data_IF_597629260527
#
_entry.id   IF_597629260527
#
_cell.length_a   1.000
_cell.length_b   1.000
_cell.length_c   1.000
_cell.angle_alpha   90.00
_cell.angle_beta   90.00
_cell.angle_gamma   90.00
#
_symmetry.space_group_name_H-M   'P 1'
#
loop_
_entity.id
_entity.type
_entity.pdbx_description
1 polymer ?
#
# COMPACT_ATOMS: atom_id res chain seq x y z
N UNK A 1 -22.33 15.82 98.40
CA UNK A 1 -21.14 15.74 99.17
C UNK A 1 -20.32 14.51 98.02
N UNK A 2 -19.41 14.88 97.26
CA UNK A 2 -18.87 14.09 96.44
C UNK A 2 -19.52 13.13 95.18
N UNK A 3 -19.30 13.23 93.90
CA UNK A 3 -17.94 13.42 93.36
C UNK A 3 -17.94 13.43 92.19
N UNK A 4 -16.99 14.32 91.21
CA UNK A 4 -16.85 14.53 90.05
C UNK A 4 -16.26 12.91 89.56
N UNK A 5 -16.53 12.52 88.68
CA UNK A 5 -16.32 11.41 88.02
C UNK A 5 -16.59 11.86 86.86
N UNK A 6 -16.05 12.66 85.88
CA UNK A 6 -15.28 12.27 85.09
C UNK A 6 -15.93 11.62 83.61
N UNK A 7 -16.47 12.41 82.41
CA UNK A 7 -14.88 12.03 81.30
C UNK A 7 -15.74 14.26 80.80
N UNK A 8 -13.96 14.16 80.00
CA UNK A 8 -14.06 15.13 79.17
C UNK A 8 -15.26 14.72 77.93
N UNK A 9 -15.87 15.00 77.05
CA UNK A 9 -15.86 15.06 75.44
C UNK A 9 -15.27 15.34 74.71
N UNK A 10 -14.30 14.12 74.41
CA UNK A 10 -13.59 14.38 72.99
C UNK A 10 -14.22 15.32 71.97
N UNK A 11 -13.93 16.82 72.20
CA UNK A 11 -14.05 16.88 70.56
C UNK A 11 -13.40 16.53 69.05
N UNK A 12 -13.97 15.79 68.16
CA UNK A 12 -13.44 15.15 67.33
C UNK A 12 -13.45 16.27 66.33
N UNK A 13 -12.42 17.18 66.09
CA UNK A 13 -12.60 18.36 65.07
C UNK A 13 -12.62 17.28 63.88
N UNK A 14 -13.65 18.05 63.06
CA UNK A 14 -14.30 17.24 61.63
C UNK A 14 -12.79 17.45 60.55
N UNK A 15 -12.38 17.08 60.37
CA UNK A 15 -11.10 17.50 59.12
C UNK A 15 -12.05 17.77 58.26
N UNK A 16 -12.14 19.13 57.50
CA UNK A 16 -12.54 19.39 57.01
C UNK A 16 -11.84 18.61 55.38
N UNK A 17 -11.82 17.79 54.83
CA UNK A 17 -11.24 17.23 53.40
C UNK A 17 -11.80 18.39 52.65
N UNK A 18 -10.57 19.20 52.80
CA UNK A 18 -11.01 20.20 51.22
C UNK A 18 -11.18 19.39 50.19
N UNK A 19 -12.41 18.48 49.23
CA UNK A 19 -12.32 18.24 47.88
C UNK A 19 -11.64 19.35 47.01
N UNK A 20 -10.15 19.10 46.68
CA UNK A 20 -9.76 19.97 45.57
C UNK A 20 -10.42 19.87 44.53
N UNK A 21 -11.89 20.21 43.94
CA UNK A 21 -12.15 20.71 42.75
C UNK A 21 -10.98 20.88 41.79
N UNK A 22 -10.81 19.08 41.18
CA UNK A 22 -10.01 19.22 39.92
C UNK A 22 -10.81 20.03 39.08
N UNK A 23 -10.82 21.68 38.39
CA UNK A 23 -11.56 22.02 37.01
C UNK A 23 -11.81 21.07 36.21
N UNK A 24 -13.01 20.81 35.99
CA UNK A 24 -12.81 19.90 34.41
C UNK A 24 -12.87 21.05 33.52
N UNK A 25 -12.21 21.40 32.95
CA UNK A 25 -12.02 22.24 31.76
C UNK A 25 -12.72 21.78 30.59
N UNK A 26 -14.04 22.00 30.37
CA UNK A 26 -14.77 21.81 29.37
C UNK A 26 -13.98 22.39 28.20
N UNK A 27 -14.29 22.15 26.70
CA UNK A 27 -13.99 22.94 25.46
C UNK A 27 -15.04 24.01 25.85
N UNK A 28 -14.35 25.36 25.05
CA UNK A 28 -14.30 26.71 25.02
C UNK A 28 -15.60 26.99 23.69
N UNK A 29 -16.03 27.32 23.09
CA UNK A 29 -17.28 27.58 22.05
C UNK A 29 -16.03 28.41 21.09
N UNK A 30 -14.85 29.11 21.44
CA UNK A 30 -14.54 29.81 20.79
C UNK A 30 -13.42 29.26 20.46
N UNK A 31 -13.08 27.58 21.03
CA UNK A 31 -11.47 26.60 20.67
C UNK A 31 -12.34 25.99 19.24
N UNK A 32 -13.55 25.42 19.67
CA UNK A 32 -14.56 24.75 18.47
C UNK A 32 -14.32 25.35 17.61
N UNK A 33 -14.90 26.89 17.40
CA UNK A 33 -14.95 27.81 16.26
C UNK A 33 -13.70 27.90 15.59
N UNK A 34 -12.28 28.16 16.71
CA UNK A 34 -11.41 28.02 15.25
C UNK A 34 -10.90 27.10 14.58
N UNK A 35 -11.00 25.27 15.23
CA UNK A 35 -11.03 24.85 14.58
C UNK A 35 -11.23 24.20 13.18
N UNK A 36 -12.79 24.52 13.66
CA UNK A 36 -13.94 24.79 12.38
C UNK A 36 -13.25 25.68 10.71
N UNK A 37 -13.07 26.86 11.43
CA UNK A 37 -12.56 27.62 10.36
C UNK A 37 -11.22 27.28 9.98
N UNK A 38 -10.14 26.94 10.76
CA UNK A 38 -8.88 25.86 10.44
C UNK A 38 -9.18 25.11 9.32
N UNK A 39 -9.88 23.98 10.05
CA UNK A 39 -10.71 23.04 8.47
C UNK A 39 -11.13 23.31 7.64
N UNK A 40 -12.12 24.27 7.75
CA UNK A 40 -12.92 24.92 6.36
C UNK A 40 -11.78 25.48 5.57
N UNK A 41 -10.76 26.42 6.04
CA UNK A 41 -9.83 26.80 4.90
C UNK A 41 -8.62 25.54 4.20
N UNK A 42 -8.69 24.98 5.45
CA UNK A 42 -7.60 23.73 4.70
C UNK A 42 -8.52 23.06 3.82
N UNK A 43 -9.64 22.30 4.09
CA UNK A 43 -10.50 21.77 3.26
C UNK A 43 -10.70 22.53 1.46
N UNK A 44 -10.79 23.68 1.83
CA UNK A 44 -10.91 24.36 0.74
C UNK A 44 -9.72 24.20 -0.41
N UNK A 45 -8.66 24.35 -0.12
CA UNK A 45 -6.81 24.14 -0.61
C UNK A 45 -6.77 22.82 -0.82
N UNK A 46 -7.30 22.16 0.25
CA UNK A 46 -7.02 20.71 -0.02
C UNK A 46 -7.29 20.24 -1.13
N UNK A 47 -7.02 20.29 -2.34
CA UNK A 47 -7.53 18.70 -3.54
C UNK A 47 -6.34 18.48 -4.10
N UNK A 48 -6.08 17.12 -3.56
CA UNK A 48 -4.87 16.07 -4.00
C UNK A 48 -5.65 15.96 -5.37
N UNK A 49 -4.29 16.27 -6.61
CA UNK A 49 -4.64 15.83 -7.74
C UNK A 49 -4.54 14.27 -7.69
N UNK A 50 -5.25 13.17 -7.20
CA UNK A 50 -4.99 11.85 -7.49
C UNK A 50 -5.24 11.02 -8.57
N UNK A 51 -5.81 11.80 -9.89
CA UNK A 51 -6.55 11.35 -11.23
C UNK A 51 -4.82 11.40 -11.98
N UNK A 52 -4.48 12.03 -12.29
CA UNK A 52 -3.36 11.76 -12.66
C UNK A 52 -2.12 10.83 -12.03
N UNK A 53 -1.90 10.70 -10.83
CA UNK A 53 -1.12 10.12 -10.16
C UNK A 53 -1.48 8.77 -10.45
N UNK A 54 -2.76 8.62 -10.16
CA UNK A 54 -3.19 7.06 -10.78
C UNK A 54 -2.81 6.25 -12.14
N UNK A 55 -2.65 7.45 -13.13
CA UNK A 55 -2.82 7.08 -14.42
C UNK A 55 -1.29 6.87 -14.74
N UNK A 56 -0.43 7.58 -14.59
CA UNK A 56 0.93 7.53 -14.33
C UNK A 56 1.96 6.33 -13.66
N UNK A 57 1.17 5.47 -12.18
CA UNK A 57 0.79 4.79 -11.67
C UNK A 57 1.15 3.15 -12.62
N UNK A 58 -0.08 3.44 -13.09
CA UNK A 58 -1.00 2.32 -14.06
C UNK A 58 0.07 2.79 -15.31
N UNK A 59 0.57 3.82 -16.27
CA UNK A 59 1.40 3.07 -17.41
C UNK A 59 2.99 2.62 -16.86
N UNK A 60 3.38 3.33 -15.83
CA UNK A 60 4.51 3.29 -14.85
C UNK A 60 4.84 1.42 -14.91
N UNK A 61 3.86 0.68 -14.22
CA UNK A 61 3.13 -0.53 -13.49
C UNK A 61 2.71 -1.34 -15.28
N UNK A 62 2.81 -0.91 -16.05
CA UNK A 62 2.32 -1.86 -17.13
C UNK A 62 3.40 -2.48 -18.21
N UNK A 63 4.45 -0.61 -17.62
CA UNK A 63 5.81 -0.53 -18.72
C UNK A 63 6.86 -1.73 -18.19
N UNK A 64 7.17 -1.31 -16.54
CA UNK A 64 8.02 -2.17 -15.64
C UNK A 64 7.49 -3.76 -15.93
N UNK A 65 5.94 -4.19 -15.92
CA UNK A 65 6.01 -5.67 -16.14
C UNK A 65 5.88 -6.27 -17.32
N UNK A 66 5.80 -5.57 -18.29
CA UNK A 66 6.25 -5.72 -19.96
C UNK A 66 8.14 -5.67 -20.08
N UNK A 67 8.25 -5.25 -19.14
CA UNK A 67 10.17 -5.57 -19.07
C UNK A 67 10.30 -6.36 -18.45
N UNK A 68 9.74 -6.81 -17.40
CA UNK A 68 9.89 -7.98 -16.36
C UNK A 68 9.76 -8.60 -16.98
N UNK A 69 8.45 -9.62 -17.84
CA UNK A 69 8.42 -10.18 -18.88
C UNK A 69 9.48 -10.76 -19.77
N UNK A 70 9.62 -9.84 -20.62
CA UNK A 70 10.70 -10.06 -21.78
C UNK A 70 12.14 -10.15 -21.15
N UNK A 71 12.37 -9.69 -19.97
CA UNK A 71 13.61 -10.13 -18.97
C UNK A 71 13.73 -11.81 -18.51
N UNK A 72 12.42 -12.05 -17.95
CA UNK A 72 12.34 -13.29 -17.61
C UNK A 72 12.80 -14.15 -18.74
N UNK A 73 11.86 -14.13 -19.61
CA UNK A 73 11.95 -14.89 -21.10
C UNK A 73 13.27 -15.14 -21.78
N UNK A 74 13.96 -13.69 -21.71
CA UNK A 74 15.48 -13.74 -21.69
C UNK A 74 16.29 -14.73 -20.84
N UNK A 75 16.03 -14.56 -19.93
CA UNK A 75 16.70 -15.15 -18.67
C UNK A 75 16.48 -16.53 -19.09
N UNK A 76 15.44 -17.29 -19.35
CA UNK A 76 14.97 -18.42 -19.27
C UNK A 76 15.53 -19.23 -20.42
N UNK A 77 16.00 -18.39 -21.65
CA UNK A 77 16.41 -19.15 -22.44
C UNK A 77 18.08 -18.95 -22.31
N UNK A 78 18.45 -17.86 -22.06
CA UNK A 78 20.08 -17.76 -21.64
C UNK A 78 20.29 -18.89 -20.78
N UNK A 79 19.73 -19.53 -20.18
CA UNK A 79 19.80 -20.49 -19.21
C UNK A 79 19.66 -22.01 -19.13
N UNK A 80 19.28 -22.22 -21.03
CA UNK A 80 18.68 -23.25 -21.83
C UNK A 80 17.33 -23.61 -22.35
N UNK A 81 16.24 -22.91 -21.94
CA UNK A 81 14.87 -22.87 -22.56
C UNK A 81 14.94 -22.97 -23.92
N UNK A 82 14.48 -24.02 -24.63
CA UNK A 82 13.82 -23.97 -25.93
C UNK A 82 12.74 -23.66 -26.36
N UNK A 83 11.63 -22.71 -25.97
CA UNK A 83 10.61 -22.51 -25.96
C UNK A 83 10.48 -21.10 -27.26
N UNK A 84 9.86 -22.12 -28.28
CA UNK A 84 9.55 -21.14 -29.90
C UNK A 84 8.37 -20.35 -29.61
N UNK A 85 7.87 -18.75 -29.68
CA UNK A 85 6.90 -18.53 -29.38
C UNK A 85 6.21 -18.14 -30.05
N UNK A 86 5.12 -18.23 -30.86
CA UNK A 86 4.58 -17.63 -32.03
C UNK A 86 3.33 -16.55 -32.14
N UNK A 87 2.94 -16.20 -30.87
CA UNK A 87 2.20 -15.66 -30.02
C UNK A 87 2.58 -14.72 -29.01
N UNK A 88 2.14 -13.80 -28.37
CA UNK A 88 2.25 -13.46 -27.32
C UNK A 88 1.27 -13.99 -26.17
N UNK A 89 0.34 -14.05 -26.54
CA UNK A 89 -0.62 -15.08 -25.03
C UNK A 89 0.13 -16.34 -25.01
N UNK A 90 0.45 -17.03 -25.74
CA UNK A 90 1.01 -18.27 -25.55
C UNK A 90 2.73 -17.79 -24.50
N UNK A 91 3.43 -17.10 -25.20
CA UNK A 91 4.56 -16.68 -24.24
C UNK A 91 4.09 -16.12 -22.95
N UNK A 92 3.33 -15.40 -22.74
CA UNK A 92 2.64 -14.42 -21.38
C UNK A 92 2.01 -15.73 -20.41
N UNK A 93 1.51 -17.22 -21.03
CA UNK A 93 0.84 -18.45 -20.48
C UNK A 93 2.11 -19.39 -19.79
N UNK A 94 3.16 -19.33 -20.48
CA UNK A 94 4.45 -20.25 -20.35
C UNK A 94 5.30 -19.50 -19.41
N UNK A 95 5.21 -17.96 -19.29
CA UNK A 95 5.83 -17.50 -18.71
C UNK A 95 5.35 -17.11 -17.22
N UNK A 96 4.04 -17.42 -16.93
CA UNK A 96 2.90 -16.99 -16.20
C UNK A 96 2.75 -18.45 -15.25
N UNK A 97 2.75 -19.85 -16.06
CA UNK A 97 2.68 -21.09 -15.25
C UNK A 97 4.23 -20.81 -14.87
N UNK A 98 5.25 -20.56 -15.73
CA UNK A 98 6.56 -21.03 -15.38
C UNK A 98 6.91 -22.11 -16.27
N UNK A 99 8.56 -21.73 -16.83
CA UNK A 99 9.48 -22.03 -17.58
C UNK A 99 10.77 -22.92 -16.68
N UNK A 100 10.70 -24.03 -16.53
CA UNK A 100 11.65 -24.86 -15.80
C UNK A 100 12.34 -25.20 -17.18
N UNK A 101 14.18 -24.81 -16.23
CA UNK A 101 14.76 -25.10 -17.10
C UNK A 101 16.25 -26.19 -16.04
N UNK A 102 16.46 -27.02 -17.01
CA UNK A 102 17.72 -27.74 -16.25
C UNK A 102 18.59 -27.30 -16.23
N UNK A 103 19.26 -27.30 -14.99
CA UNK A 103 21.10 -26.92 -14.67
C UNK A 103 21.65 -27.99 -14.25
N UNK A 104 22.19 -28.70 -14.61
CA UNK A 104 22.80 -30.10 -14.25
C UNK A 104 21.38 -31.16 -13.47
N UNK A 105 21.29 -31.52 -11.85
CA UNK A 105 19.88 -32.31 -11.30
C UNK A 105 19.20 -31.17 -10.97
N UNK A 106 19.32 -29.74 -11.24
CA UNK A 106 18.38 -29.05 -10.69
C UNK A 106 17.55 -28.34 -11.62
N UNK A 107 16.26 -27.90 -10.82
CA UNK A 107 15.25 -27.43 -11.89
C UNK A 107 15.24 -25.77 -11.85
N UNK A 108 15.40 -24.92 -12.29
CA UNK A 108 15.23 -23.35 -12.44
C UNK A 108 13.84 -22.92 -12.79
N UNK A 109 12.82 -22.49 -11.67
CA UNK A 109 11.66 -22.04 -12.89
C UNK A 109 11.56 -20.37 -12.96
N UNK A 110 11.66 -19.69 -14.22
CA UNK A 110 11.53 -18.84 -14.95
C UNK A 110 9.85 -18.24 -14.50
N UNK A 111 9.64 -17.70 -13.89
CA UNK A 111 8.04 -17.43 -14.03
C UNK A 111 8.04 -15.53 -13.33
N UNK A 112 6.95 -15.19 -14.07
CA UNK A 112 6.54 -13.93 -13.97
C UNK A 112 4.76 -13.84 -13.26
N UNK A 113 4.58 -13.22 -12.28
CA UNK A 113 3.25 -13.53 -11.70
C UNK A 113 2.19 -12.61 -12.38
N UNK A 114 1.38 -12.84 -12.98
CA UNK A 114 0.39 -11.80 -13.73
C UNK A 114 -0.78 -12.40 -13.55
N UNK A 115 -1.98 -11.31 -13.01
CA UNK A 115 -2.95 -11.53 -13.40
C UNK A 115 -3.72 -11.35 -14.46
N UNK A 116 -5.14 -12.10 -14.88
CA UNK A 116 -5.54 -12.34 -16.20
C UNK A 116 -5.87 -10.04 -17.09
N UNK A 117 -6.03 -9.52 -16.19
CA UNK A 117 -6.17 -8.37 -16.85
C UNK A 117 -4.63 -7.70 -17.69
N UNK A 118 -3.76 -7.41 -16.52
CA UNK A 118 -2.23 -7.52 -16.68
C UNK A 118 -1.85 -7.87 -18.11
N UNK A 119 -2.12 -9.41 -18.18
CA UNK A 119 -1.87 -10.09 -18.96
C UNK A 119 -2.17 -9.39 -20.65
N UNK A 120 -3.29 -9.05 -20.45
CA UNK A 120 -4.46 -8.70 -21.64
C UNK A 120 -3.70 -7.44 -21.98
N UNK A 121 -3.60 -6.63 -21.34
CA UNK A 121 -2.68 -5.44 -21.23
C UNK A 121 -1.21 -5.12 -21.60
N UNK A 122 -0.67 -6.27 -21.72
CA UNK A 122 1.04 -6.81 -21.77
C UNK A 122 0.77 -7.33 -23.20
N UNK A 123 -0.31 -7.85 -23.78
CA UNK A 123 -0.44 -8.18 -25.29
C UNK A 123 -0.33 -7.09 -26.16
N UNK A 124 -0.41 -5.61 -25.92
CA UNK A 124 -0.58 -4.99 -26.70
C UNK A 124 1.05 -4.26 -27.17
N UNK A 125 1.62 -4.44 -25.94
CA UNK A 125 2.98 -3.77 -25.74
C UNK A 125 3.78 -4.74 -25.95
N UNK A 126 4.05 -5.94 -25.89
CA UNK A 126 4.90 -7.28 -26.14
C UNK A 126 4.52 -7.63 -27.54
N UNK A 127 5.87 -8.13 -28.45
CA UNK A 127 5.94 -8.23 -29.53
C UNK A 127 6.54 -9.79 -29.54
N UNK A 128 6.87 -10.25 -30.58
CA UNK A 128 6.87 -11.98 -30.81
C UNK A 128 7.75 -12.13 -31.81
N UNK A 129 9.22 -11.65 -31.81
CA UNK A 129 10.17 -11.92 -32.93
C UNK A 129 11.28 -12.72 -32.92
N UNK A 130 11.31 -13.44 -34.37
CA UNK A 130 12.30 -14.71 -34.00
C UNK A 130 11.78 -15.74 -33.10
N UNK A 131 10.81 -15.84 -32.64
CA UNK A 131 10.51 -16.74 -31.38
C UNK A 131 10.66 -16.18 -29.82
N UNK A 132 10.99 -14.99 -29.92
CA UNK A 132 11.52 -14.00 -28.96
C UNK A 132 10.60 -13.34 -28.24
N UNK A 133 10.17 -12.76 -27.10
CA UNK A 133 9.25 -12.25 -26.72
C UNK A 133 10.09 -10.36 -26.48
N UNK A 134 9.65 -9.22 -26.88
CA UNK A 134 10.50 -7.93 -27.02
C UNK A 134 10.11 -7.46 -26.52
N UNK A 135 9.99 -6.34 -25.68
CA UNK A 135 9.17 -5.33 -25.06
C UNK A 135 9.33 -4.40 -26.16
N UNK A 136 8.57 -4.04 -26.93
CA UNK A 136 8.15 -2.49 -27.60
C UNK A 136 7.30 -1.88 -27.34
N UNK A 137 8.05 0.02 -26.65
CA UNK A 137 6.94 0.87 -26.07
C UNK A 137 5.83 1.17 -26.99
N UNK A 138 4.71 1.08 -26.68
CA UNK A 138 3.67 1.63 -27.45
C UNK A 138 3.83 3.03 -28.27
N UNK A 139 4.43 3.30 -28.88
CA UNK A 139 4.37 4.83 -30.03
C UNK A 139 3.38 5.61 -30.15
N UNK A 140 2.14 5.16 -29.54
CA UNK A 140 0.98 6.27 -29.31
C UNK A 140 0.49 6.29 -28.15
N UNK A 141 0.93 7.43 -27.29
CA UNK A 141 0.01 8.25 -26.33
C UNK A 141 0.29 9.46 -26.17
N UNK A 142 0.77 10.41 -27.35
CA UNK A 142 0.96 12.01 -27.31
C UNK A 142 -0.20 12.23 -27.58
#
# INVERSE_FOLDING_TARGET
>A
MLDKLLQPVVKFDTVSQRSSRLSQAGFSLAELLIVIAVIGVMAAIAVPNIGSITSHAYYAKKERNAQNVAMVAASARAAGATNQWTTVEGALEDIVNGIPVKVGEETLEFRVPLNSEDRTELAGILRVEEGRVVYEPSSSAN
#
